data_IF_056620091819
#
_entry.id   IF_056620091819
#
_cell.length_a   1.000
_cell.length_b   1.000
_cell.length_c   1.000
_cell.angle_alpha   90.00
_cell.angle_beta   90.00
_cell.angle_gamma   90.00
#
_symmetry.space_group_name_H-M   'P 1'
#
loop_
_entity.id
_entity.type
_entity.pdbx_description
1 polymer ?
#
# COMPACT_ATOMS: atom_id res chain seq x y z
N UNK A 1 -13.17 -3.01 -3.81
CA UNK A 1 -12.74 -3.62 -3.43
C UNK A 1 -11.59 -4.04 -2.95
N UNK A 2 -10.90 -3.82 -1.14
CA UNK A 2 -9.56 -4.15 -1.06
C UNK A 2 -9.05 -5.52 -0.75
N UNK A 3 -7.69 -6.06 -1.25
CA UNK A 3 -7.07 -7.29 -0.62
C UNK A 3 -6.05 -6.97 -0.04
N UNK A 4 -5.86 -7.58 0.80
CA UNK A 4 -4.35 -7.27 1.84
C UNK A 4 -3.76 -8.85 1.49
N UNK A 5 -2.39 -9.14 1.14
CA UNK A 5 -1.70 -10.01 1.42
C UNK A 5 0.00 -10.13 1.85
N UNK A 6 0.11 -11.02 2.96
CA UNK A 6 0.62 -10.89 3.40
C UNK A 6 1.78 -12.06 3.40
N UNK A 7 3.27 -11.23 3.21
CA UNK A 7 4.18 -12.71 3.43
C UNK A 7 5.66 -12.66 4.26
N UNK A 8 5.91 -13.72 4.87
CA UNK A 8 6.91 -13.37 5.31
C UNK A 8 7.91 -14.34 5.06
N UNK A 9 9.16 -13.47 4.61
CA UNK A 9 10.31 -14.18 3.74
C UNK A 9 11.52 -13.77 4.59
N UNK A 10 12.78 -14.69 5.04
CA UNK A 10 14.14 -14.38 5.01
C UNK A 10 14.33 -13.14 6.27
N UNK A 11 13.07 -13.18 7.27
CA UNK A 11 13.11 -12.05 8.33
C UNK A 11 12.53 -10.18 8.11
N UNK A 12 11.85 -10.51 6.65
CA UNK A 12 11.05 -9.60 6.38
C UNK A 12 9.69 -10.19 6.49
N UNK A 13 8.67 -8.86 6.83
CA UNK A 13 7.21 -9.02 6.96
C UNK A 13 7.28 -8.27 5.69
N UNK A 14 5.98 -8.87 4.54
CA UNK A 14 6.12 -7.67 3.62
C UNK A 14 4.58 -7.97 3.45
N UNK A 15 3.87 -6.89 3.61
CA UNK A 15 2.54 -6.28 3.02
C UNK A 15 1.91 -5.92 1.55
N UNK A 16 1.16 -6.49 0.72
CA UNK A 16 0.68 -5.89 -0.50
C UNK A 16 -1.13 -5.66 -0.60
N UNK A 17 -1.21 -4.33 -0.59
CA UNK A 17 -2.70 -3.86 -0.72
C UNK A 17 -2.83 -4.01 -2.19
N UNK A 18 -4.33 -4.56 -2.64
CA UNK A 18 -4.81 -4.00 -4.14
C UNK A 18 -5.61 -3.30 -3.79
N UNK A 19 -6.20 -2.65 -4.58
CA UNK A 19 -7.33 -1.49 -5.04
C UNK A 19 -7.44 -2.01 -6.50
N UNK A 20 -8.97 -2.57 -6.64
CA UNK A 20 -9.76 -2.29 -7.97
C UNK A 20 -10.70 -0.97 -7.78
N UNK A 21 -10.58 -0.04 -8.39
CA UNK A 21 -11.99 0.95 -8.64
C UNK A 21 -11.95 1.66 -10.20
N UNK A 22 -12.89 1.60 -10.33
CA UNK A 22 -13.21 1.26 -11.77
C UNK A 22 -12.18 0.40 -12.96
N UNK A 23 -11.93 1.52 -13.78
CA UNK A 23 -10.60 0.81 -14.57
C UNK A 23 -9.48 1.00 -13.61
N UNK A 24 -9.30 1.54 -13.05
CA UNK A 24 -7.89 1.38 -12.27
C UNK A 24 -7.85 0.52 -11.24
N UNK A 25 -6.35 -0.29 -11.26
CA UNK A 25 -5.89 -1.14 -10.25
C UNK A 25 -4.55 -0.65 -9.98
N UNK A 26 -4.57 -0.59 -8.22
CA UNK A 26 -3.40 0.40 -7.89
C UNK A 26 -2.93 -0.89 -6.19
N UNK A 27 -2.21 -0.42 -6.40
CA UNK A 27 -0.88 -1.62 -5.25
C UNK A 27 -0.06 -0.98 -4.49
N UNK A 28 -0.54 -0.82 -3.25
CA UNK A 28 0.16 -0.12 -2.37
C UNK A 28 1.66 -1.59 -1.49
N UNK A 29 2.39 -1.02 -1.44
CA UNK A 29 3.37 -2.09 -0.38
C UNK A 29 4.09 -1.40 0.86
N UNK A 30 4.33 -2.39 1.46
CA UNK A 30 4.62 -1.85 2.85
C UNK A 30 5.72 -3.28 3.54
N UNK A 31 6.88 -2.81 3.92
CA UNK A 31 7.62 -3.95 4.49
C UNK A 31 7.95 -3.32 6.03
N UNK A 32 7.90 -4.14 6.78
CA UNK A 32 8.97 -4.20 8.15
C UNK A 32 9.35 -5.20 8.48
N UNK A 33 10.97 -4.75 9.23
CA UNK A 33 12.38 -5.56 9.09
C UNK A 33 12.15 -6.24 10.62
N UNK A 34 12.56 -7.83 10.85
CA UNK A 34 12.73 -7.48 11.73
C UNK A 34 14.57 -7.50 11.62
N UNK A 35 14.63 -6.85 12.78
CA UNK A 35 16.14 -6.27 13.58
C UNK A 35 16.22 -7.10 14.44
N UNK A 36 17.90 -7.65 14.66
CA UNK A 36 18.38 -8.54 15.57
C UNK A 36 17.72 -8.23 17.34
N UNK A 37 18.01 -6.83 16.97
CA UNK A 37 17.91 -6.08 18.40
C UNK A 37 16.43 -5.92 19.02
N UNK A 38 15.34 -5.92 18.06
CA UNK A 38 13.97 -5.02 17.48
C UNK A 38 13.16 -6.69 18.19
N UNK A 39 12.44 -6.31 19.24
CA UNK A 39 11.54 -7.51 20.31
C UNK A 39 10.19 -6.82 19.10
N UNK A 40 9.92 -6.48 18.43
CA UNK A 40 9.07 -6.73 17.06
C UNK A 40 8.44 -8.00 17.19
N UNK A 41 7.20 -8.40 17.53
CA UNK A 41 6.98 -9.94 17.57
C UNK A 41 5.65 -9.94 15.82
N UNK A 42 5.91 -10.99 15.64
CA UNK A 42 5.70 -10.91 13.95
C UNK A 42 4.43 -10.19 14.10
N UNK A 43 3.19 -10.19 15.10
CA UNK A 43 1.76 -9.61 14.67
C UNK A 43 2.57 -8.22 14.56
N UNK A 44 2.99 -7.52 15.51
CA UNK A 44 3.69 -6.40 15.17
C UNK A 44 4.20 -5.84 13.99
N UNK A 45 4.65 -6.65 13.53
CA UNK A 45 5.86 -6.34 11.55
C UNK A 45 4.56 -6.56 10.47
N UNK A 46 4.13 -7.67 10.78
CA UNK A 46 2.58 -7.78 10.33
C UNK A 46 1.61 -6.51 9.97
N UNK A 47 1.65 -5.57 11.12
CA UNK A 47 0.53 -4.69 11.54
C UNK A 47 1.34 -3.29 11.10
N UNK A 48 2.80 -3.35 11.11
CA UNK A 48 3.53 -2.50 10.51
C UNK A 48 4.08 -2.30 8.97
N UNK A 49 3.91 -3.19 8.30
CA UNK A 49 3.76 -3.69 7.07
C UNK A 49 2.48 -3.55 6.55
N UNK A 50 1.29 -3.47 6.82
CA UNK A 50 -0.06 -3.46 6.12
C UNK A 50 0.13 -2.03 6.63
N UNK A 51 0.22 -1.15 7.45
CA UNK A 51 -0.04 0.32 7.78
C UNK A 51 1.06 0.74 6.29
N UNK A 52 1.93 0.60 6.40
CA UNK A 52 3.00 0.60 5.17
C UNK A 52 2.18 1.05 4.00
N UNK A 53 2.00 -0.58 3.41
CA UNK A 53 1.70 -0.47 2.34
C UNK A 53 0.06 -0.12 2.26
N UNK A 54 -0.40 0.58 3.20
CA UNK A 54 -1.94 1.15 3.15
C UNK A 54 -1.66 2.77 2.94
N UNK A 55 -0.53 3.36 3.32
CA UNK A 55 -0.67 4.52 3.11
C UNK A 55 0.35 4.82 1.94
N UNK A 56 1.37 3.76 1.31
CA UNK A 56 1.63 3.98 0.13
C UNK A 56 0.51 3.62 -1.25
N UNK A 57 -0.67 2.77 -0.44
CA UNK A 57 -1.86 2.76 -1.42
C UNK A 57 -2.86 4.39 -1.75
N UNK A 58 -2.51 5.21 -0.18
CA UNK A 58 -3.31 5.87 0.34
C UNK A 58 -2.86 7.24 -0.65
N UNK A 59 -1.41 7.66 -1.10
CA UNK A 59 -0.37 8.18 -1.65
C UNK A 59 -0.93 8.10 -3.31
N UNK A 60 -0.86 6.85 -3.80
CA UNK A 60 -0.84 6.43 -5.06
C UNK A 60 -2.94 6.64 -5.53
N UNK A 61 -3.71 6.96 -4.62
CA UNK A 61 -4.84 7.36 -4.98
C UNK A 61 -5.58 8.62 -5.37
N UNK A 62 -3.93 9.49 -4.00
CA UNK A 62 -4.35 10.81 -4.11
C UNK A 62 -3.72 10.97 -5.36
N UNK A 63 -2.70 11.14 -5.88
CA UNK A 63 -2.17 10.67 -7.51
C UNK A 63 -3.22 10.71 -8.39
N UNK A 64 -4.19 9.70 -8.42
CA UNK A 64 -5.16 9.24 -9.29
C UNK A 64 -5.96 10.50 -9.33
N UNK A 65 -6.47 10.91 -8.27
CA UNK A 65 -7.57 11.66 -7.87
C UNK A 65 -7.15 13.24 -8.85
N UNK A 66 -5.77 13.73 -8.35
CA UNK A 66 -5.23 14.90 -8.88
C UNK A 66 -5.43 14.88 -10.25
N UNK A 67 -4.72 13.74 -10.98
CA UNK A 67 -4.58 13.79 -13.01
C UNK A 67 -6.34 13.16 -13.22
N UNK A 68 -6.80 12.89 -12.26
CA UNK A 68 -8.70 13.22 -12.72
C UNK A 68 -8.95 14.55 -12.74
N UNK A 69 -9.07 15.17 -11.81
CA UNK A 69 -9.13 16.28 -12.10
C UNK A 69 -8.43 17.37 -12.41
N UNK A 70 -6.91 16.97 -13.33
CA UNK A 70 -6.81 18.02 -14.39
C UNK A 70 -7.43 18.07 -15.60
N UNK A 71 -8.21 16.88 -15.75
CA UNK A 71 -8.99 16.63 -17.06
C UNK A 71 -10.26 17.50 -17.35
N UNK A 72 -10.45 18.44 -17.23
CA UNK A 72 -11.24 19.59 -17.88
C UNK A 72 -11.62 20.72 -18.41
N UNK A 73 -12.49 21.37 -19.14
CA UNK A 73 -12.64 21.55 -20.34
C UNK A 73 -11.50 21.43 -21.40
N UNK A 74 -11.67 21.44 -22.43
CA UNK A 74 -10.72 22.20 -23.79
C UNK A 74 -11.73 23.22 -24.37
N UNK A 75 -10.88 24.38 -24.76
CA UNK A 75 -11.76 25.31 -24.88
C UNK A 75 -12.65 25.11 -26.38
N UNK A 76 -13.76 25.44 -26.47
CA UNK A 76 -14.73 25.52 -27.74
C UNK A 76 -13.74 26.72 -28.48
#
# INVERSE_FOLDING_TARGET
MITLALDEHRGRTCAKVELRWGSAHLAGLGVAYRHPADRLVREAREELATARALSDLADQVVALSSATATGGPGPQ
#
